data_IF_625844090343
#
_entry.id   IF_625844090343
#
_cell.length_a   1.000
_cell.length_b   1.000
_cell.length_c   1.000
_cell.angle_alpha   90.00
_cell.angle_beta   90.00
_cell.angle_gamma   90.00
#
_symmetry.space_group_name_H-M   'P 1'
#
loop_
_entity.id
_entity.type
_entity.pdbx_description
1 polymer ?
#
# COMPACT_ATOMS: atom_id res chain seq x y z
N UNK A 1 -11.87 -32.15 -19.13
CA UNK A 1 -11.92 -31.99 -17.36
C UNK A 1 -12.52 -30.83 -17.14
N UNK A 2 -13.89 -30.57 -16.97
CA UNK A 2 -14.31 -29.23 -15.80
C UNK A 2 -13.30 -29.00 -14.72
N UNK A 3 -12.74 -27.90 -15.08
CA UNK A 3 -12.04 -27.53 -13.73
C UNK A 3 -13.02 -26.51 -13.27
N UNK A 4 -13.49 -26.84 -12.49
CA UNK A 4 -14.56 -25.87 -11.72
C UNK A 4 -13.66 -24.49 -10.96
N UNK A 5 -13.73 -23.17 -11.92
CA UNK A 5 -13.33 -22.29 -11.61
C UNK A 5 -13.28 -21.99 -10.21
N UNK A 6 -12.45 -22.06 -9.00
CA UNK A 6 -12.37 -21.95 -8.08
C UNK A 6 -12.68 -20.37 -7.38
N UNK A 7 -14.03 -20.28 -6.67
CA UNK A 7 -14.34 -18.65 -6.31
C UNK A 7 -13.38 -18.66 -5.15
N UNK A 8 -13.97 -17.21 -4.51
CA UNK A 8 -13.56 -17.16 -3.48
C UNK A 8 -14.68 -17.04 -2.09
N UNK A 9 -13.97 -17.62 -1.16
CA UNK A 9 -14.55 -18.26 -0.22
C UNK A 9 -15.53 -16.50 1.10
N UNK A 10 -15.94 -17.14 1.89
CA UNK A 10 -16.34 -15.89 2.55
C UNK A 10 -15.55 -15.15 3.24
N UNK A 11 -14.42 -15.76 3.79
CA UNK A 11 -12.89 -15.13 4.65
C UNK A 11 -12.28 -14.06 3.36
N UNK A 12 -12.16 -15.00 2.69
CA UNK A 12 -10.85 -14.48 1.49
C UNK A 12 -11.73 -12.92 1.03
N UNK A 13 -12.87 -13.11 0.96
CA UNK A 13 -13.76 -12.25 0.03
C UNK A 13 -13.76 -10.76 1.33
N UNK A 14 -14.16 -10.89 2.78
CA UNK A 14 -13.92 -10.15 3.47
C UNK A 14 -12.56 -9.53 3.70
N UNK A 15 -11.26 -10.64 3.85
CA UNK A 15 -10.26 -9.75 3.80
C UNK A 15 -10.21 -8.84 2.72
N UNK A 16 -10.12 -9.36 1.53
CA UNK A 16 -9.93 -8.07 0.52
C UNK A 16 -10.39 -7.11 0.51
N UNK A 17 -12.22 -7.37 0.76
CA UNK A 17 -12.60 -5.56 0.88
C UNK A 17 -11.74 -5.44 2.00
N UNK A 18 -11.59 -5.55 3.05
CA UNK A 18 -10.81 -4.66 4.35
C UNK A 18 -9.41 -4.45 4.02
N UNK A 19 -8.66 -4.85 3.21
CA UNK A 19 -7.43 -4.85 2.68
C UNK A 19 -7.12 -3.45 1.85
N UNK A 20 -8.42 -3.41 1.10
CA UNK A 20 -8.76 -2.60 -0.32
C UNK A 20 -9.27 -1.04 0.65
N UNK A 21 -10.28 -1.28 1.57
CA UNK A 21 -10.54 -0.47 2.49
C UNK A 21 -9.14 0.47 3.45
N UNK A 22 -8.30 -0.52 3.50
CA UNK A 22 -6.83 0.46 4.50
C UNK A 22 -5.96 0.69 2.99
N UNK A 23 -5.39 -0.11 2.10
CA UNK A 23 -4.39 0.20 1.04
C UNK A 23 -5.34 1.61 0.71
N UNK A 24 -6.74 1.60 0.22
CA UNK A 24 -6.53 3.00 -1.01
C UNK A 24 -6.34 4.36 -0.06
N UNK A 25 -7.18 4.17 0.90
CA UNK A 25 -6.51 5.58 1.88
C UNK A 25 -5.17 5.90 2.31
N UNK A 26 -4.66 4.67 2.91
CA UNK A 26 -3.36 4.35 3.28
C UNK A 26 -2.59 5.15 2.02
N UNK A 27 -2.65 4.48 0.98
CA UNK A 27 -1.84 4.66 -0.08
C UNK A 27 -1.64 6.40 -0.31
N UNK A 28 -2.50 6.40 -0.39
CA UNK A 28 -3.12 8.26 -0.82
C UNK A 28 -2.50 9.07 0.23
N UNK A 29 -2.31 8.98 1.49
CA UNK A 29 -1.15 9.17 2.46
C UNK A 29 -0.01 9.02 2.23
N UNK A 30 0.22 8.09 1.99
CA UNK A 30 1.81 8.03 1.35
C UNK A 30 1.96 9.33 0.22
N UNK A 31 1.58 8.80 -0.51
CA UNK A 31 1.36 9.65 -2.11
C UNK A 31 1.06 11.25 -1.68
N UNK A 32 0.86 11.69 -0.86
CA UNK A 32 0.12 12.85 -0.42
C UNK A 32 1.48 13.57 0.26
N UNK A 33 2.03 12.80 0.96
CA UNK A 33 2.93 13.58 1.77
C UNK A 33 4.06 13.36 0.86
N UNK A 34 4.60 12.31 0.43
CA UNK A 34 6.07 12.18 -0.60
C UNK A 34 6.25 12.99 -1.90
N UNK A 35 4.86 13.71 -2.11
CA UNK A 35 4.24 14.50 -3.09
C UNK A 35 4.33 16.06 -3.00
N UNK A 36 4.55 16.57 -1.45
CA UNK A 36 4.58 17.64 -1.01
C UNK A 36 5.17 18.51 -1.19
N UNK A 37 5.03 19.91 -1.72
CA UNK A 37 6.67 20.64 -1.78
C UNK A 37 6.25 21.63 -0.74
N UNK A 38 8.00 22.27 -1.20
CA UNK A 38 8.52 23.10 0.10
C UNK A 38 8.59 22.56 1.44
N UNK A 39 8.44 21.10 1.53
CA UNK A 39 8.19 20.29 2.64
C UNK A 39 9.57 20.44 3.43
N UNK A 40 9.65 20.36 4.42
CA UNK A 40 11.13 20.07 5.24
C UNK A 40 11.77 18.92 5.21
N UNK A 41 13.04 18.54 5.23
CA UNK A 41 13.06 17.07 5.63
C UNK A 41 12.64 16.72 7.14
N UNK A 42 12.68 17.10 7.99
CA UNK A 42 12.02 17.26 9.71
C UNK A 42 10.98 16.76 9.41
N UNK A 43 9.97 17.75 8.51
CA UNK A 43 8.45 17.29 8.41
C UNK A 43 8.47 16.64 7.43
N UNK A 44 9.17 16.15 6.38
CA UNK A 44 8.50 15.04 5.84
C UNK A 44 8.94 13.72 6.73
N UNK A 45 10.15 13.50 7.30
CA UNK A 45 10.53 12.78 8.36
C UNK A 45 9.31 12.37 9.58
N UNK A 46 8.81 13.42 9.72
CA UNK A 46 7.72 13.81 11.14
C UNK A 46 6.48 13.03 10.70
N UNK A 47 5.80 13.27 9.25
CA UNK A 47 4.97 12.82 8.47
C UNK A 47 5.51 11.15 8.06
N UNK A 48 6.06 10.42 8.07
CA UNK A 48 5.89 8.80 7.71
C UNK A 48 6.52 9.07 9.16
N UNK A 49 6.87 9.02 10.18
CA UNK A 49 6.07 8.15 11.28
C UNK A 49 4.84 8.58 11.76
N UNK A 50 4.12 9.32 11.44
CA UNK A 50 2.40 9.57 11.85
C UNK A 50 1.75 8.58 10.97
N UNK A 51 2.92 8.19 9.33
CA UNK A 51 2.26 6.94 8.56
C UNK A 51 2.72 5.80 9.49
N UNK A 52 3.21 5.82 10.76
CA UNK A 52 4.00 4.02 10.88
C UNK A 52 5.39 3.50 9.91
N UNK A 53 5.77 4.67 9.15
CA UNK A 53 7.04 3.95 8.88
C UNK A 53 8.29 4.32 9.54
N UNK A 54 9.29 3.19 9.44
CA UNK A 54 10.47 2.74 10.15
C UNK A 54 11.43 4.12 9.30
N UNK A 55 12.38 4.63 9.62
CA UNK A 55 13.34 5.55 8.44
C UNK A 55 14.72 4.60 9.03
N UNK A 56 14.95 4.00 7.55
CA UNK A 56 16.30 3.01 7.49
C UNK A 56 17.43 3.47 7.10
N UNK A 57 17.28 4.47 6.46
CA UNK A 57 18.30 5.55 5.79
C UNK A 57 18.28 6.95 5.72
N UNK A 58 19.15 7.71 6.00
CA UNK A 58 19.28 8.92 5.59
C UNK A 58 20.62 9.78 4.93
N UNK A 59 20.58 9.83 3.25
CA UNK A 59 21.64 10.35 2.77
C UNK A 59 21.48 11.42 1.46
N UNK A 60 22.09 12.56 2.27
CA UNK A 60 22.35 13.46 1.60
C UNK A 60 20.53 14.11 0.70
N UNK A 61 19.92 14.05 1.80
CA UNK A 61 18.41 14.40 1.48
C UNK A 61 17.44 12.98 0.97
N UNK A 62 18.23 12.16 0.50
CA UNK A 62 17.28 10.60 0.27
C UNK A 62 17.22 9.99 1.65
N UNK A 63 15.96 9.66 1.23
CA UNK A 63 15.30 8.70 2.88
C UNK A 63 15.03 7.47 2.25
N UNK A 64 15.38 5.97 2.62
CA UNK A 64 14.73 5.04 2.50
C UNK A 64 13.63 4.65 3.90
N UNK A 65 12.30 4.64 3.90
CA UNK A 65 11.48 4.27 4.88
C UNK A 65 11.08 2.98 4.33
N UNK A 66 10.40 2.28 5.63
CA UNK A 66 10.11 0.77 5.56
C UNK A 66 8.74 0.48 6.25
N UNK A 67 7.92 0.32 6.01
CA UNK A 67 6.61 -0.27 6.93
C UNK A 67 6.37 -1.50 6.47
N UNK A 68 5.68 -2.48 7.77
CA UNK A 68 5.02 -4.03 7.92
C UNK A 68 3.72 -3.83 8.60
N UNK A 69 2.70 -4.28 8.08
CA UNK A 69 1.22 -4.64 8.46
C UNK A 69 0.52 -4.44 7.83
N UNK A 70 -1.01 -5.39 8.24
CA UNK A 70 -1.92 -5.54 7.20
C UNK A 70 -1.55 -6.50 6.02
N UNK A 71 -0.74 -7.40 6.56
CA UNK A 71 -0.23 -8.26 5.51
C UNK A 71 0.42 -7.96 4.29
N UNK A 72 0.94 -6.32 4.48
CA UNK A 72 1.86 -5.90 3.61
C UNK A 72 3.05 -5.41 3.92
N UNK A 73 4.17 -5.13 3.11
CA UNK A 73 5.20 -4.56 3.02
C UNK A 73 5.54 -2.95 2.35
N UNK A 74 5.59 -2.34 2.77
CA UNK A 74 6.00 -0.89 2.21
C UNK A 74 7.61 -0.32 2.04
N UNK A 75 8.24 -0.16 1.19
CA UNK A 75 9.30 0.37 0.92
C UNK A 75 9.22 1.36 0.17
N UNK A 76 9.59 2.52 1.22
CA UNK A 76 9.52 4.27 -0.12
C UNK A 76 10.98 4.34 0.10
N UNK A 77 11.06 4.96 -1.32
CA UNK A 77 12.64 5.69 -1.67
C UNK A 77 12.29 7.03 -2.03
N UNK A 78 12.57 8.39 -1.45
CA UNK A 78 12.24 9.38 -1.50
C UNK A 78 13.65 10.26 -1.72
N UNK A 79 13.71 10.62 -2.80
CA UNK A 79 14.93 11.85 -3.35
C UNK A 79 15.06 13.02 -3.43
N UNK A 80 14.08 13.68 -2.54
CA UNK A 80 13.99 14.92 -2.91
C UNK A 80 13.00 15.36 -3.91
N UNK A 81 12.75 16.74 -4.25
CA UNK A 81 11.96 17.38 -5.15
C UNK A 81 10.79 16.65 -5.82
N UNK A 82 9.81 16.12 -4.91
CA UNK A 82 9.04 15.63 -5.44
C UNK A 82 9.02 14.13 -5.99
N UNK A 83 10.56 13.59 -6.09
CA UNK A 83 10.53 12.35 -6.75
C UNK A 83 10.94 11.01 -5.41
N UNK A 84 9.70 10.50 -5.88
CA UNK A 84 9.21 8.82 -5.02
C UNK A 84 9.44 8.15 -5.44
N UNK A 85 9.15 6.55 -5.04
CA UNK A 85 9.29 5.61 -5.66
C UNK A 85 8.33 4.65 -4.54
N UNK A 86 7.45 4.64 -3.90
CA UNK A 86 6.70 3.24 -2.97
C UNK A 86 6.45 2.57 -3.75
N UNK A 87 6.97 1.07 -3.40
CA UNK A 87 6.86 -0.12 -3.76
C UNK A 87 5.95 -0.58 -2.18
N UNK A 88 5.03 -1.63 -2.97
CA UNK A 88 3.90 -2.31 -2.17
C UNK A 88 3.83 -3.72 -2.17
N UNK A 89 4.37 -4.85 -1.48
CA UNK A 89 4.45 -6.39 -1.70
C UNK A 89 2.93 -6.91 -0.85
N UNK A 90 2.22 -7.46 -1.08
CA UNK A 90 1.66 -8.65 -0.25
C UNK A 90 2.53 -9.78 0.09
N UNK A 91 2.07 -10.20 1.49
CA UNK A 91 2.65 -11.40 1.94
C UNK A 91 1.64 -12.60 2.28
N UNK A 92 2.02 -13.48 2.81
CA UNK A 92 0.43 -14.82 3.48
C UNK A 92 -0.80 -14.53 2.60
N UNK A 93 -1.56 -14.07 3.05
CA UNK A 93 -3.16 -14.11 2.33
C UNK A 93 -3.21 -13.19 0.79
N UNK A 94 -2.03 -12.30 0.59
CA UNK A 94 -2.12 -11.28 -0.46
C UNK A 94 -0.75 -11.63 -0.63
N UNK A 95 0.09 -13.03 -0.51
CA UNK A 95 0.96 -13.26 -1.32
C UNK A 95 0.48 -13.05 -2.97
N UNK A 96 1.70 -12.14 -3.73
CA UNK A 96 1.45 -12.03 -5.27
C UNK A 96 0.28 -10.98 -5.39
N UNK A 97 0.43 -10.19 -4.45
CA UNK A 97 -0.23 -8.44 -4.85
C UNK A 97 1.24 -7.72 -4.83
N UNK A 98 1.24 -6.81 -5.64
CA UNK A 98 2.70 -5.93 -5.96
C UNK A 98 2.02 -4.49 -6.59
N UNK A 99 2.53 -3.53 -6.00
CA UNK A 99 2.17 -2.48 -6.98
C UNK A 99 3.05 -1.25 -6.53
N UNK A 100 3.34 -0.51 -7.82
CA UNK A 100 4.46 0.69 -7.69
C UNK A 100 3.50 2.08 -7.91
N UNK A 101 4.10 2.88 -7.05
CA UNK A 101 3.54 4.01 -7.18
C UNK A 101 5.36 5.04 -7.31
N UNK A 102 5.10 5.52 -8.41
CA UNK A 102 6.40 7.04 -8.62
C UNK A 102 5.08 8.22 -8.57
N UNK A 103 5.98 9.49 -8.37
CA UNK A 103 6.01 11.01 -8.93
C UNK A 103 5.21 10.87 -10.06
N UNK A 104 5.87 9.96 -11.64
CA UNK A 104 5.49 9.87 -12.74
C UNK A 104 4.16 9.12 -13.03
N UNK A 105 3.62 8.80 -11.97
CA UNK A 105 2.48 7.93 -12.15
C UNK A 105 2.66 6.48 -11.88
N UNK A 106 1.74 5.23 -11.79
CA UNK A 106 1.47 3.98 -11.35
C UNK A 106 1.99 2.96 -12.24
N UNK A 107 2.94 2.49 -11.47
CA UNK A 107 3.40 0.44 -12.45
C UNK A 107 2.88 -0.29 -12.05
N UNK A 108 2.30 -0.99 -12.19
CA UNK A 108 2.00 -2.52 -11.84
C UNK A 108 2.52 -3.53 -12.36
N UNK A 109 3.30 -4.60 -11.59
CA UNK A 109 3.43 -5.76 -12.20
C UNK A 109 2.90 -6.82 -11.29
N UNK A 110 2.34 -8.04 -12.29
CA UNK A 110 1.51 -8.81 -12.16
C UNK A 110 2.40 -9.81 -11.95
N UNK A 111 2.84 -10.19 -10.21
CA UNK A 111 3.82 -11.33 -10.40
C UNK A 111 3.21 -12.58 -10.37
N UNK A 112 2.60 -12.90 -11.54
CA UNK A 112 1.64 -13.87 -11.97
C UNK A 112 2.17 -15.61 -11.10
N UNK A 113 3.20 -15.16 -9.88
CA UNK A 113 3.62 -16.99 -10.29
C UNK A 113 3.37 -17.58 -8.19
N UNK A 114 2.58 -16.98 -8.18
CA UNK A 114 1.97 -17.35 -6.27
C UNK A 114 0.89 -18.71 -6.60
N UNK A 115 0.70 -19.56 -5.52
CA UNK A 115 -0.23 -20.26 -5.45
C UNK A 115 -1.87 -19.72 -4.75
N UNK A 116 -1.57 -17.95 -5.05
CA UNK A 116 -2.67 -17.17 -4.53
C UNK A 116 -3.47 -16.19 -5.87
N UNK A 117 -3.11 -16.75 -6.90
CA UNK A 117 -3.48 -15.91 -8.48
C UNK A 117 -4.84 -15.27 -7.97
N UNK A 118 -6.01 -16.50 -7.45
CA UNK A 118 -7.40 -15.86 -7.16
C UNK A 118 -7.57 -15.06 -6.67
N UNK A 119 -6.62 -14.63 -5.31
CA UNK A 119 -6.64 -13.62 -4.18
C UNK A 119 -6.35 -12.47 -4.95
N UNK A 120 -4.98 -12.73 -5.18
CA UNK A 120 -4.04 -11.55 -5.56
C UNK A 120 -4.54 -10.58 -7.08
N UNK A 121 -4.85 -11.26 -8.04
CA UNK A 121 -6.47 -10.81 -8.88
C UNK A 121 -7.40 -10.13 -8.66
N UNK A 122 -7.72 -10.35 -7.45
CA UNK A 122 -8.96 -9.82 -6.71
C UNK A 122 -9.31 -8.90 -5.90
N UNK A 123 -7.76 -8.33 -5.42
CA UNK A 123 -6.95 -7.78 -4.56
C UNK A 123 -6.31 -6.72 -5.70
N UNK A 124 -6.14 -6.51 -6.10
CA UNK A 124 -5.60 -5.96 -7.19
C UNK A 124 -6.62 -5.20 -7.97
N UNK A 125 -7.71 -5.57 -8.77
CA UNK A 125 -8.58 -5.25 -9.41
C UNK A 125 -9.68 -4.38 -8.90
N UNK A 126 -9.78 -4.96 -7.56
CA UNK A 126 -10.22 -3.70 -6.93
C UNK A 126 -9.60 -2.63 -6.28
N UNK A 127 -8.69 -2.67 -5.53
CA UNK A 127 -7.75 -1.95 -5.33
C UNK A 127 -7.36 -0.50 -6.21
N UNK A 128 -7.17 -1.69 -7.96
CA UNK A 128 -6.69 -0.28 -9.02
C UNK A 128 -8.53 0.03 -9.52
N UNK A 129 -9.52 -0.10 -9.42
CA UNK A 129 -10.69 0.36 -9.29
C UNK A 129 -11.13 1.97 -8.73
N UNK A 130 -10.57 1.45 -7.24
CA UNK A 130 -11.31 2.62 -5.90
C UNK A 130 -10.28 3.66 -6.18
N UNK A 131 -9.14 3.56 -6.50
CA UNK A 131 -7.68 4.20 -6.07
C UNK A 131 -7.34 5.13 -6.97
N UNK A 132 -8.14 5.00 -8.11
CA UNK A 132 -8.69 6.09 -9.44
C UNK A 132 -9.52 7.24 -9.32
N UNK A 133 -10.46 6.66 -8.18
CA UNK A 133 -11.90 7.40 -8.09
C UNK A 133 -11.95 7.85 -6.61
N UNK A 134 -12.43 9.36 -6.46
CA UNK A 134 -13.01 9.46 -4.73
C UNK A 134 -13.14 8.66 -4.21
N UNK A 135 -11.87 8.24 -2.99
CA UNK A 135 -11.78 7.63 -2.21
C UNK A 135 -12.44 7.97 -0.84
N UNK A 136 -13.47 6.66 0.28
CA UNK A 136 -13.96 6.79 1.08
C UNK A 136 -12.91 6.81 2.33
N UNK A 137 -12.54 7.69 3.32
CA UNK A 137 -12.05 7.91 4.19
C UNK A 137 -12.44 6.81 5.51
N UNK A 138 -11.96 5.11 5.83
CA UNK A 138 -12.80 3.98 5.79
C UNK A 138 -12.55 4.13 7.61
N UNK A 139 -13.51 3.41 8.22
CA UNK A 139 -13.17 3.32 9.85
C UNK A 139 -12.30 2.28 10.28
N UNK A 140 -11.68 1.03 9.36
CA UNK A 140 -10.16 0.27 9.39
C UNK A 140 -9.55 1.24 9.19
N UNK A 141 -9.21 2.29 8.21
CA UNK A 141 -8.69 2.96 8.16
C UNK A 141 -7.65 4.23 9.08
N UNK A 142 -9.01 4.76 9.79
CA UNK A 142 -9.09 5.55 10.78
C UNK A 142 -8.40 4.70 12.12
N UNK A 143 -8.99 3.60 12.41
CA UNK A 143 -8.12 3.02 13.50
C UNK A 143 -6.73 2.50 13.57
N UNK A 144 -6.13 2.23 11.75
CA UNK A 144 -5.47 1.95 12.02
C UNK A 144 -4.28 3.46 12.40
N UNK A 145 -4.84 4.54 11.92
CA UNK A 145 -4.01 5.31 11.84
C UNK A 145 -3.98 6.21 13.64
N UNK A 146 -5.03 6.10 14.31
CA UNK A 146 -4.90 6.45 15.68
C UNK A 146 -4.34 5.66 15.89
N UNK A 147 -4.30 4.43 16.04
CA UNK A 147 -4.47 3.45 17.35
C UNK A 147 -3.00 2.57 16.85
N UNK A 148 -2.48 2.30 15.63
CA UNK A 148 -1.68 1.69 14.75
C UNK A 148 -2.14 -0.15 15.10
N UNK A 149 -3.63 -0.33 15.17
CA UNK A 149 -3.87 -1.07 15.06
C UNK A 149 -4.36 -2.39 14.13
N UNK A 150 -3.87 -3.35 13.39
CA UNK A 150 -3.62 -4.38 12.97
C UNK A 150 -4.80 -4.68 12.81
N UNK A 151 -5.77 -5.24 11.59
CA UNK A 151 -7.44 -5.60 11.61
C UNK A 151 -6.94 -6.88 10.48
N UNK A 152 -6.42 -7.98 10.19
CA UNK A 152 -5.72 -9.09 9.40
C UNK A 152 -4.88 -9.55 9.93
#
# INVERSE_FOLDING_TARGET
MNQSARTLNPNEKTNINHAVDFLVPYVHSIVEVSSEVDVSIELFKENLVNLHFTLDSEDRGRIEASARHNKFNFSLLYTGTRSFVLKICGYDDFDGFIYMETNKGMNIHDDMNSGNELVSNQIVKQFLKLYKSPYLVTDIYKRFIINGESFI
#
